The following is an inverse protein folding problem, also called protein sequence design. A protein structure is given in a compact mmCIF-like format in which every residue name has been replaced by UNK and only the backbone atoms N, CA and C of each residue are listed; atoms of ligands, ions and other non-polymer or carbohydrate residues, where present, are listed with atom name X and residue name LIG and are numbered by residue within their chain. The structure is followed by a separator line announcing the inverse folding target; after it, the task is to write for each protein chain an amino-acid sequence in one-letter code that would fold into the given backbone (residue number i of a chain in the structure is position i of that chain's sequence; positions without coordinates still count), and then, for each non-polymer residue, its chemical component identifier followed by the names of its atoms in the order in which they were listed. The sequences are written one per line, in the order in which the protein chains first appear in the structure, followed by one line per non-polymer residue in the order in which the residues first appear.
data_IF_150417576085
#
_entry.id   IF_150417576085
#
_cell.length_a   1.000
_cell.length_b   1.000
_cell.length_c   1.000
_cell.angle_alpha   90.00
_cell.angle_beta   90.00
_cell.angle_gamma   90.00
#
_symmetry.space_group_name_H-M   'P 1'
#
loop_
_entity.id
_entity.type
_entity.pdbx_description
1 polymer ?
#
# COMPACT_ATOMS: atom_id res chain seq x y z
N UNK A 1 3.66 11.43 4.14
CA UNK A 1 2.55 11.84 5.33
C UNK A 1 3.26 13.31 6.00
N UNK A 2 5.00 13.44 6.31
CA UNK A 2 4.68 14.70 6.26
C UNK A 2 5.02 16.10 5.67
N UNK A 3 5.12 15.57 4.46
CA UNK A 3 5.17 16.15 3.27
C UNK A 3 4.11 17.13 2.79
N UNK A 4 2.87 16.05 3.30
CA UNK A 4 1.79 16.55 2.66
C UNK A 4 0.73 15.75 3.77
N UNK A 5 0.34 16.87 4.41
CA UNK A 5 -0.64 16.47 5.51
C UNK A 5 -1.95 16.63 5.92
N UNK A 6 -1.93 17.49 4.50
CA UNK A 6 -3.42 17.28 3.96
C UNK A 6 -4.14 16.00 3.33
N UNK A 7 -3.03 15.22 3.16
CA UNK A 7 -3.48 13.41 2.46
C UNK A 7 -3.41 13.09 3.03
N UNK A 8 -4.34 11.82 3.17
CA UNK A 8 -4.90 10.03 3.98
C UNK A 8 -3.72 9.41 3.48
N UNK A 9 -2.83 8.54 4.01
CA UNK A 9 -2.63 7.34 3.80
C UNK A 9 -3.02 6.73 4.64
N UNK A 10 -3.77 5.84 3.38
CA UNK A 10 -4.62 4.38 3.97
C UNK A 10 -3.70 3.13 3.97
N UNK A 11 -3.80 1.78 4.97
CA UNK A 11 -3.28 1.56 4.70
C UNK A 11 -4.22 0.09 5.27
N UNK A 12 -4.18 -1.00 4.43
CA UNK A 12 -5.45 -1.85 4.68
C UNK A 12 -4.91 -3.23 4.83
N UNK A 13 -4.76 -4.32 5.74
CA UNK A 13 -4.09 -5.64 5.85
C UNK A 13 -3.96 -5.53 7.24
N UNK A 14 -3.19 -6.47 7.54
CA UNK A 14 -2.57 -7.23 8.83
C UNK A 14 -0.94 -6.77 8.82
N UNK A 15 -0.44 -6.13 10.35
CA UNK A 15 0.85 -5.24 10.17
C UNK A 15 1.67 -6.25 11.48
N UNK A 16 2.89 -6.71 11.16
CA UNK A 16 3.90 -7.53 12.00
C UNK A 16 4.12 -6.50 12.81
N UNK A 17 5.15 -6.96 13.88
CA UNK A 17 5.21 -6.35 15.14
C UNK A 17 6.83 -4.74 14.75
N UNK A 18 7.14 -5.02 13.61
CA UNK A 18 8.38 -3.93 13.08
C UNK A 18 7.04 -2.75 13.15
N UNK A 19 6.10 -3.36 11.96
CA UNK A 19 5.69 -2.04 11.69
C UNK A 19 4.54 -1.75 12.62
N UNK A 20 3.86 -2.33 13.40
CA UNK A 20 3.40 -1.83 14.89
C UNK A 20 4.22 -1.42 16.15
N UNK A 21 5.31 -1.24 15.45
CA UNK A 21 6.39 0.09 16.37
C UNK A 21 6.60 1.41 15.86
N UNK A 22 6.36 1.55 14.21
CA UNK A 22 6.76 2.92 13.37
C UNK A 22 6.06 3.79 13.94
N UNK A 23 6.47 4.51 13.94
CA UNK A 23 6.23 6.20 13.68
C UNK A 23 5.56 6.42 13.01
N UNK A 24 5.16 5.77 11.81
CA UNK A 24 3.61 5.90 11.14
C UNK A 24 2.11 6.40 12.03
N UNK A 25 2.10 5.37 13.06
CA UNK A 25 0.91 5.61 13.94
C UNK A 25 1.05 6.48 15.00
N UNK A 26 1.91 7.42 15.01
CA UNK A 26 2.11 8.76 15.70
C UNK A 26 1.44 9.27 14.48
N UNK A 27 1.32 9.74 12.90
CA UNK A 27 0.82 10.51 12.05
C UNK A 27 -0.79 10.47 11.98
N UNK A 28 -1.35 11.82 12.24
CA UNK A 28 -2.45 12.20 12.43
C UNK A 28 -3.25 11.59 10.93
N UNK A 29 -2.65 11.58 9.74
CA UNK A 29 -3.14 11.08 8.43
C UNK A 29 -2.37 9.94 8.12
N UNK A 30 -2.14 9.07 9.16
CA UNK A 30 -1.80 7.66 8.52
C UNK A 30 -2.69 7.19 9.18
N UNK A 31 -3.63 6.29 8.71
CA UNK A 31 -5.18 5.73 8.85
C UNK A 31 -4.45 4.07 8.38
N UNK A 32 -4.69 3.36 9.86
CA UNK A 32 -4.60 1.33 9.76
C UNK A 32 -5.78 1.15 10.15
N UNK A 33 -6.28 0.17 8.90
CA UNK A 33 -7.48 -0.47 9.17
C UNK A 33 -7.64 -1.83 9.21
N UNK A 34 -6.51 -2.16 9.50
CA UNK A 34 -6.71 -4.24 10.07
C UNK A 34 -6.99 -4.49 8.92
N UNK A 35 -6.76 -6.04 9.17
CA UNK A 35 -7.06 -6.95 7.70
C UNK A 35 -8.63 -6.93 7.81
N UNK A 36 -8.95 -7.12 6.45
CA UNK A 36 -10.37 -6.78 5.61
C UNK A 36 -10.06 -8.91 5.26
N UNK A 37 -11.68 -8.83 5.30
CA UNK A 37 -12.29 -9.81 4.35
C UNK A 37 -11.90 -9.54 2.67
N UNK A 38 -11.40 -10.71 1.48
CA UNK A 38 -10.84 -10.25 0.61
C UNK A 38 -12.26 -9.63 -0.61
N UNK A 39 -13.34 -10.18 -0.10
CA UNK A 39 -14.31 -9.48 -1.21
C UNK A 39 -14.65 -7.72 -0.66
N UNK A 40 -14.21 -7.41 0.45
CA UNK A 40 -14.51 -5.73 0.82
C UNK A 40 -13.38 -5.29 -0.03
N UNK A 41 -12.26 -5.26 -0.10
CA UNK A 41 -11.40 -5.00 -0.45
C UNK A 41 -10.86 -4.04 -2.09
N UNK A 42 -11.85 -4.80 -3.05
CA UNK A 42 -12.22 -3.84 -4.12
C UNK A 42 -12.88 -2.55 -3.59
N UNK A 43 -13.55 -2.55 -2.21
CA UNK A 43 -14.56 -1.03 -2.47
C UNK A 43 -13.54 -0.13 -1.89
N UNK A 44 -12.47 -0.50 -0.92
CA UNK A 44 -10.91 0.31 -0.42
C UNK A 44 -10.61 0.72 -1.50
N UNK A 45 -9.88 0.07 -2.44
CA UNK A 45 -9.57 -0.04 -3.66
C UNK A 45 -10.25 1.32 -4.28
N UNK A 46 -10.84 1.25 -4.63
CA UNK A 46 -11.94 2.06 -5.12
C UNK A 46 -12.17 3.19 -5.10
N UNK A 47 -12.48 3.40 -3.33
CA UNK A 47 -12.18 4.84 -2.84
C UNK A 47 -10.87 5.49 -2.75
N UNK A 48 -9.53 4.69 -3.24
CA UNK A 48 -8.51 5.32 -3.21
C UNK A 48 -8.30 6.34 -4.39
N UNK A 49 -7.49 7.13 -4.33
CA UNK A 49 -7.05 8.47 -5.74
C UNK A 49 -6.09 7.47 -5.97
N UNK A 50 -5.28 7.18 -5.74
CA UNK A 50 -4.31 6.18 -6.51
C UNK A 50 -3.44 5.27 -5.06
N UNK A 51 -3.06 4.14 -5.81
CA UNK A 51 -2.35 2.96 -4.96
C UNK A 51 -1.02 3.06 -5.26
N UNK A 52 -0.15 2.80 -4.51
CA UNK A 52 0.95 2.34 -4.48
C UNK A 52 1.50 1.10 -3.81
N UNK A 53 2.68 0.57 -4.34
CA UNK A 53 3.10 -0.03 -4.22
C UNK A 53 5.13 -0.38 -4.17
N UNK A 54 5.69 0.46 -2.70
CA UNK A 54 6.60 0.87 -2.79
C UNK A 54 7.92 -0.35 -1.87
N UNK A 55 8.10 -1.25 -2.83
CA UNK A 55 8.93 -2.26 -2.47
C UNK A 55 10.14 -2.04 -2.61
N UNK A 56 10.75 -2.24 -1.42
CA UNK A 56 12.40 -2.27 -1.03
C UNK A 56 12.79 -3.44 -1.90
N UNK A 57 14.03 -2.47 -2.47
CA UNK A 57 14.84 -3.42 -3.35
C UNK A 57 15.80 -4.68 -2.75
N UNK A 58 15.76 -5.65 -2.86
CA UNK A 58 17.11 -6.46 -2.20
C UNK A 58 17.15 -7.92 -3.10
N UNK A 59 17.64 -8.67 -2.44
CA UNK A 59 18.03 -10.17 -3.19
C UNK A 59 16.38 -11.03 -3.14
N UNK A 60 15.21 -10.72 -1.83
CA UNK A 60 14.57 -11.31 -2.28
C UNK A 60 13.09 -10.74 -3.09
N UNK A 61 13.36 -9.59 -3.22
CA UNK A 61 12.16 -8.74 -3.81
C UNK A 61 12.35 -8.50 -5.11
N UNK A 62 13.71 -8.45 -6.04
CA UNK A 62 14.02 -8.12 -7.17
C UNK A 62 13.62 -9.01 -7.83
N UNK A 63 13.19 -9.96 -8.61
CA UNK A 63 12.43 -10.90 -8.99
C UNK A 63 11.23 -11.71 -8.55
N UNK A 64 10.57 -10.73 -7.15
CA UNK A 64 8.62 -10.37 -6.93
C UNK A 64 8.19 -9.88 -8.17
N UNK A 65 7.09 -10.41 -8.75
CA UNK A 65 6.35 -9.59 -8.95
C UNK A 65 5.37 -9.38 -8.25
N UNK A 66 4.56 -8.41 -8.55
CA UNK A 66 3.69 -7.79 -7.42
C UNK A 66 2.56 -7.59 -7.93
N UNK A 67 1.77 -8.52 -7.94
CA UNK A 67 0.49 -9.09 -8.55
C UNK A 67 -1.01 -7.77 -7.80
N UNK A 68 -0.96 -7.63 -6.94
CA UNK A 68 -1.26 -6.21 -6.20
C UNK A 68 -1.28 -4.83 -7.34
N UNK A 69 -0.02 -4.91 -8.18
CA UNK A 69 -0.17 -3.72 -8.65
C UNK A 69 -1.08 -4.05 -10.26
N UNK A 70 -1.43 -5.28 -10.61
CA UNK A 70 -1.90 -5.34 -11.33
C UNK A 70 -3.91 -5.23 -11.11
N UNK A 71 -3.82 -5.93 -10.00
CA UNK A 71 -5.45 -5.93 -9.50
C UNK A 71 -5.83 -3.93 -9.04
N UNK A 72 -4.77 -3.55 -8.54
CA UNK A 72 -5.12 -1.55 -9.11
C UNK A 72 -5.37 -0.79 -10.40
N UNK A 73 -4.41 -1.88 -11.20
CA UNK A 73 -4.84 -1.34 -12.71
C UNK A 73 -5.75 -1.97 -13.18
N UNK A 74 -6.24 -2.98 -13.02
CA UNK A 74 -7.37 -3.92 -13.50
C UNK A 74 -8.60 -3.18 -12.83
N UNK A 75 -8.63 -2.36 -11.49
CA UNK A 75 -9.32 -1.48 -11.03
C UNK A 75 -9.14 -0.45 -11.57
N UNK A 76 -8.72 0.31 -12.45
CA UNK A 76 -8.63 1.83 -13.22
C UNK A 76 -7.73 2.39 -12.42
N UNK A 77 -7.20 2.01 -10.87
CA UNK A 77 -6.18 3.23 -10.28
C UNK A 77 -4.80 3.80 -10.69
N UNK A 78 -4.98 4.83 -11.04
CA UNK A 78 -3.27 4.84 -10.66
C UNK A 78 -2.56 4.67 -9.99
N UNK A 79 -1.25 3.95 -10.42
CA UNK A 79 -0.34 3.45 -9.32
C UNK A 79 1.21 4.05 -8.90
N UNK A 80 1.45 4.16 -8.56
CA UNK A 80 2.97 4.40 -8.01
C UNK A 80 3.74 2.96 -7.72
N UNK A 81 4.60 2.63 -8.17
CA UNK A 81 5.62 1.85 -7.62
C UNK A 81 7.12 1.57 -8.13
N UNK A 82 7.86 0.96 -7.20
CA UNK A 82 9.31 0.75 -7.58
C UNK A 82 9.38 -0.32 -8.53
N UNK A 83 10.16 0.44 -9.42
CA UNK A 83 10.33 -0.39 -10.51
C UNK A 83 11.37 -1.48 -10.37
N UNK A 84 11.20 -2.83 -10.67
CA UNK A 84 11.94 -3.48 -10.56
C UNK A 84 12.27 -4.44 -12.09
N UNK A 85 13.64 -5.50 -11.85
CA UNK A 85 13.19 -6.43 -12.46
C UNK A 85 12.26 -7.43 -13.45
N UNK A 86 11.37 -7.46 -12.42
CA UNK A 86 10.12 -8.10 -12.43
C UNK A 86 8.77 -7.25 -13.46
N UNK A 87 8.86 -6.39 -13.28
CA UNK A 87 8.01 -5.23 -13.38
C UNK A 87 8.66 -4.16 -13.34
#
# INVERSE_FOLDING_TARGET
ATAKPEWSLVLVGPEDEAFKQSALHQLPNVHFLGSKQPEALPEYVAAFDVCINPQLLNEVTIGNYPRKVDEYLAMGKPVVATQTEAM
#
